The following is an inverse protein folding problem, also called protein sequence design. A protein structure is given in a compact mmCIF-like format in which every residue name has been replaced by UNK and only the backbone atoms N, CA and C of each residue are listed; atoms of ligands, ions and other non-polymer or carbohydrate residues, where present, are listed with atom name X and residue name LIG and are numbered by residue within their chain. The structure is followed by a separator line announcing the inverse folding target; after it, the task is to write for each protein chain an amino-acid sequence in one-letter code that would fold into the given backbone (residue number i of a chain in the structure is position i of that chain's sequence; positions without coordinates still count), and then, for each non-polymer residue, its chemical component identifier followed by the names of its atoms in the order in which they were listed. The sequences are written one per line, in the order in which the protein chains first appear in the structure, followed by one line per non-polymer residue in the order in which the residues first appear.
data_IF_810652221495
#
_entry.id   IF_810652221495
#
_cell.length_a   1.000
_cell.length_b   1.000
_cell.length_c   1.000
_cell.angle_alpha   90.00
_cell.angle_beta   90.00
_cell.angle_gamma   90.00
#
_symmetry.space_group_name_H-M   'P 1'
#
loop_
_entity.id
_entity.type
_entity.pdbx_description
1 polymer ?
#
# COMPACT_ATOMS: atom_id res chain seq x y z
N UNK A 1 60.13 27.35 18.07
CA UNK A 1 59.23 28.47 17.99
C UNK A 1 58.65 29.31 16.86
N UNK A 2 57.88 29.31 16.37
CA UNK A 2 57.20 30.34 15.38
C UNK A 2 55.87 30.26 15.30
N UNK A 3 55.07 31.33 15.84
CA UNK A 3 54.40 31.26 15.90
C UNK A 3 53.81 31.93 14.38
N UNK A 4 52.59 31.83 13.81
CA UNK A 4 51.86 31.73 12.28
C UNK A 4 50.82 32.68 12.91
N UNK A 5 50.46 33.80 13.13
CA UNK A 5 49.03 34.13 13.56
C UNK A 5 48.56 34.06 12.15
N UNK A 6 47.27 33.69 11.58
CA UNK A 6 46.38 34.05 10.62
C UNK A 6 44.92 34.37 11.29
N UNK A 7 44.35 35.38 10.82
CA UNK A 7 43.49 36.11 10.79
C UNK A 7 42.37 35.59 9.75
N UNK A 8 40.87 35.43 10.94
CA UNK A 8 40.30 34.98 10.10
C UNK A 8 39.09 36.22 9.14
N UNK A 9 39.37 35.97 7.57
CA UNK A 9 38.48 36.98 6.97
C UNK A 9 36.96 36.49 6.78
N UNK A 10 36.28 36.86 7.38
CA UNK A 10 35.14 36.43 7.46
C UNK A 10 34.36 37.47 6.00
N UNK A 11 34.13 36.33 5.25
CA UNK A 11 33.73 36.92 3.77
C UNK A 11 31.91 36.33 4.18
N UNK A 12 31.45 37.25 4.45
CA UNK A 12 29.62 37.65 4.45
C UNK A 12 29.13 37.10 2.52
N UNK A 13 28.44 36.29 2.99
CA UNK A 13 27.88 36.08 1.90
C UNK A 13 26.41 36.52 1.88
N UNK A 14 25.94 37.46 0.70
CA UNK A 14 24.72 38.47 0.51
C UNK A 14 23.51 37.28 0.80
N UNK A 15 22.95 36.91 1.33
CA UNK A 15 21.50 35.94 1.47
C UNK A 15 21.05 36.60 0.54
N UNK A 16 20.64 36.13 -0.76
CA UNK A 16 19.93 36.53 -1.87
C UNK A 16 18.44 35.80 -1.89
N UNK A 17 17.55 36.68 -1.10
CA UNK A 17 16.30 35.92 -0.84
C UNK A 17 15.14 35.72 -2.12
N UNK A 18 15.33 34.66 -2.15
CA UNK A 18 13.73 34.00 -3.72
C UNK A 18 12.63 34.18 -3.04
N UNK A 19 11.69 35.08 -4.15
CA UNK A 19 10.51 34.85 -3.51
C UNK A 19 9.70 33.93 -3.22
N UNK A 20 9.30 33.63 -2.25
CA UNK A 20 8.24 32.61 -1.91
C UNK A 20 6.98 33.17 -2.45
N UNK A 21 6.72 33.21 -3.50
CA UNK A 21 5.95 32.52 -4.66
C UNK A 21 4.71 31.70 -3.86
N UNK A 22 3.29 31.45 -3.92
CA UNK A 22 2.18 30.27 -3.47
C UNK A 22 2.94 29.24 -3.93
N UNK A 23 3.35 28.20 -3.61
CA UNK A 23 3.87 26.62 -4.31
C UNK A 23 2.26 26.43 -5.01
N UNK A 24 1.53 26.45 -5.88
CA UNK A 24 0.69 25.53 -6.34
C UNK A 24 1.17 24.53 -6.08
N UNK A 25 0.28 23.43 -4.67
CA UNK A 25 0.22 21.87 -5.13
C UNK A 25 -1.04 21.71 -6.37
N UNK A 26 -0.84 21.41 -7.05
CA UNK A 26 -1.49 20.92 -8.20
C UNK A 26 -2.46 20.05 -7.58
N UNK A 27 -3.32 19.64 -7.10
CA UNK A 27 -4.48 18.92 -6.52
C UNK A 27 -4.53 17.99 -7.50
N UNK A 28 -4.77 16.92 -7.29
CA UNK A 28 -4.97 15.52 -7.77
C UNK A 28 -6.53 15.92 -8.93
N UNK A 29 -7.19 16.69 -9.22
CA UNK A 29 -7.75 17.49 -9.55
C UNK A 29 -7.54 16.94 -11.42
N UNK A 30 -6.82 17.36 -11.71
CA UNK A 30 -6.13 16.33 -13.03
C UNK A 30 -6.20 15.32 -13.68
N UNK A 31 -6.07 14.12 -12.64
CA UNK A 31 -6.52 13.09 -12.89
C UNK A 31 -7.87 12.92 -13.76
N UNK A 32 -8.23 13.12 -14.62
CA UNK A 32 -9.56 12.75 -15.37
C UNK A 32 -8.88 12.01 -16.54
N UNK A 33 -8.43 10.43 -15.62
CA UNK A 33 -8.39 9.31 -16.25
C UNK A 33 -9.20 8.42 -15.95
N UNK A 34 -9.96 7.37 -16.97
CA UNK A 34 -10.78 6.53 -16.27
C UNK A 34 -10.02 5.53 -15.87
N UNK A 35 -10.09 5.51 -14.49
CA UNK A 35 -9.61 4.55 -13.84
C UNK A 35 -10.07 2.89 -14.28
N UNK A 36 -9.09 2.57 -14.80
CA UNK A 36 -9.20 0.82 -15.21
C UNK A 36 -10.07 -0.25 -14.22
N UNK A 37 -10.86 -0.81 -14.64
CA UNK A 37 -11.37 -1.52 -13.44
C UNK A 37 -11.34 -2.62 -13.07
N UNK A 38 -11.06 -2.28 -11.74
CA UNK A 38 -10.38 -3.56 -10.93
C UNK A 38 -11.22 -4.76 -11.29
N UNK A 39 -11.38 -5.26 -12.34
CA UNK A 39 -12.29 -6.67 -12.87
C UNK A 39 -11.76 -8.33 -12.35
N UNK A 40 -10.25 -8.21 -12.24
CA UNK A 40 -9.31 -9.27 -11.83
C UNK A 40 -8.81 -9.36 -10.46
N UNK A 41 -8.28 -10.36 -9.52
CA UNK A 41 -7.77 -10.24 -8.83
C UNK A 41 -6.01 -9.88 -9.07
N UNK A 42 -5.64 -10.20 -9.92
CA UNK A 42 -4.12 -9.49 -10.42
C UNK A 42 -4.32 -8.18 -10.90
N UNK A 43 -5.87 -7.23 -11.05
CA UNK A 43 -5.66 -5.79 -11.51
C UNK A 43 -6.02 -5.59 -9.64
N UNK A 44 -6.56 -6.07 -8.97
CA UNK A 44 -6.59 -5.23 -7.54
C UNK A 44 -5.25 -5.30 -6.70
N UNK A 45 -4.59 -6.59 -7.16
CA UNK A 45 -3.23 -6.53 -6.66
C UNK A 45 -2.35 -5.50 -7.50
N UNK A 46 -2.19 -5.76 -8.01
CA UNK A 46 -1.50 -4.25 -8.74
C UNK A 46 -1.87 -3.10 -8.77
N UNK A 47 -3.09 -2.76 -8.10
CA UNK A 47 -3.78 -1.38 -8.27
C UNK A 47 -4.00 -1.37 -6.64
N UNK A 48 -3.50 -1.76 -5.67
CA UNK A 48 -4.25 -2.04 -4.38
C UNK A 48 -2.79 -2.49 -3.47
N UNK A 49 -2.56 -3.48 -4.02
CA UNK A 49 -1.85 -4.27 -2.77
C UNK A 49 -0.46 -4.48 -3.03
N UNK A 50 0.31 -4.33 -4.25
CA UNK A 50 1.58 -4.34 -4.25
C UNK A 50 2.55 -3.21 -4.33
N UNK A 51 2.03 -2.02 -3.63
CA UNK A 51 2.66 -0.72 -3.22
C UNK A 51 3.85 -1.50 -1.76
N UNK A 52 2.77 -2.25 -1.36
CA UNK A 52 3.64 -2.62 0.00
C UNK A 52 3.78 -4.35 -0.16
N UNK A 53 2.95 -5.15 -0.65
CA UNK A 53 3.40 -6.21 -0.66
C UNK A 53 4.48 -6.66 -1.52
N UNK A 54 4.98 -5.69 -2.71
CA UNK A 54 5.53 -5.44 -3.92
C UNK A 54 5.60 -6.31 -4.95
N UNK A 55 5.55 -5.80 -6.60
CA UNK A 55 4.85 -6.84 -7.43
C UNK A 55 5.13 -8.22 -7.15
N UNK A 56 6.16 -8.78 -6.74
CA UNK A 56 6.56 -10.44 -7.02
C UNK A 56 5.88 -10.90 -5.68
N UNK A 57 5.45 -10.17 -4.78
CA UNK A 57 4.41 -10.97 -3.21
C UNK A 57 5.79 -11.18 -2.67
N UNK A 58 6.82 -10.70 -3.04
CA UNK A 58 7.69 -10.96 -1.36
C UNK A 58 7.91 -9.72 -0.39
N UNK A 59 7.25 -8.93 -0.46
CA UNK A 59 7.08 -8.18 0.48
C UNK A 59 8.72 -7.13 0.84
N UNK A 60 8.48 -6.71 1.85
CA UNK A 60 9.60 -5.14 2.15
C UNK A 60 9.92 -5.49 3.71
N UNK A 61 11.17 -5.51 3.63
CA UNK A 61 11.52 -5.16 5.64
C UNK A 61 12.63 -3.90 5.35
N UNK A 62 12.71 -2.78 6.22
CA UNK A 62 12.99 -1.97 6.46
C UNK A 62 12.84 -1.18 6.92
N UNK A 63 13.59 0.39 7.52
CA UNK A 63 12.86 1.59 7.76
C UNK A 63 12.00 1.41 9.33
N UNK A 64 11.96 0.31 9.75
CA UNK A 64 10.84 0.02 10.76
C UNK A 64 9.29 -0.65 10.57
N UNK A 65 9.06 -0.62 9.45
CA UNK A 65 7.91 -1.77 8.65
C UNK A 65 8.77 -2.98 8.14
N UNK A 66 7.66 -3.36 7.95
CA UNK A 66 7.31 -5.57 7.94
C UNK A 66 6.27 -5.50 6.71
N UNK A 67 6.12 -5.57 5.41
CA UNK A 67 5.26 -5.79 4.96
C UNK A 67 5.79 -7.79 4.32
N UNK A 68 4.85 -8.23 4.86
CA UNK A 68 4.99 -10.02 4.54
C UNK A 68 4.84 -10.14 3.08
N UNK A 69 5.48 -11.48 2.89
CA UNK A 69 5.60 -11.64 1.82
C UNK A 69 4.15 -12.97 1.70
N UNK A 70 3.52 -12.85 0.47
CA UNK A 70 2.62 -14.31 -0.03
C UNK A 70 3.25 -15.37 -0.40
N UNK A 71 4.29 -15.36 -0.84
CA UNK A 71 5.11 -16.79 -1.23
C UNK A 71 5.97 -17.54 0.19
N UNK A 72 5.61 -18.74 0.09
CA UNK A 72 5.62 -19.49 1.27
C UNK A 72 4.93 -18.94 2.72
N UNK A 73 4.16 -18.41 2.36
CA UNK A 73 3.27 -17.86 4.03
C UNK A 73 2.23 -18.86 4.44
N UNK A 74 2.60 -19.57 5.26
CA UNK A 74 1.48 -20.59 5.51
C UNK A 74 0.25 -20.16 6.04
N UNK A 75 0.20 -18.59 6.37
CA UNK A 75 -1.00 -18.14 6.61
C UNK A 75 -2.34 -18.20 5.70
N UNK A 76 -1.51 -18.21 4.63
CA UNK A 76 -2.86 -18.45 3.71
C UNK A 76 -3.29 -19.67 2.92
N UNK A 77 -2.64 -20.77 3.63
CA UNK A 77 -3.54 -21.77 3.80
C UNK A 77 -5.07 -21.48 4.28
N UNK A 78 -5.40 -21.07 4.90
CA UNK A 78 -6.32 -20.65 5.43
C UNK A 78 -7.43 -19.56 4.64
N UNK A 79 -8.33 -19.65 3.70
CA UNK A 79 -8.53 -18.58 3.41
C UNK A 79 -9.56 -17.01 4.08
N UNK A 80 -9.78 -17.57 5.11
CA UNK A 80 -10.51 -16.71 5.72
C UNK A 80 -9.73 -15.80 6.82
N UNK A 81 -8.42 -16.20 6.58
CA UNK A 81 -7.30 -15.14 6.96
C UNK A 81 -7.08 -13.81 6.56
N UNK A 82 -6.64 -13.86 5.13
CA UNK A 82 -6.78 -12.97 4.36
C UNK A 82 -7.29 -12.09 4.11
N UNK A 83 -9.15 -12.92 4.03
CA UNK A 83 -10.14 -12.04 3.73
C UNK A 83 -10.27 -11.48 5.30
N UNK A 84 -10.27 -11.75 6.31
CA UNK A 84 -10.32 -10.85 7.57
C UNK A 84 -9.04 -9.73 7.38
N UNK A 85 -8.11 -9.96 7.35
CA UNK A 85 -6.75 -8.88 7.29
C UNK A 85 -7.15 -7.73 6.05
N UNK A 86 -8.00 -8.38 5.19
CA UNK A 86 -8.21 -7.28 4.21
C UNK A 86 -9.49 -6.10 4.82
N UNK A 87 -10.52 -6.71 5.04
CA UNK A 87 -11.44 -5.96 5.64
C UNK A 87 -11.12 -5.23 6.61
N UNK A 88 -10.02 -5.82 7.41
CA UNK A 88 -10.66 -4.96 8.99
C UNK A 88 -8.68 -4.17 9.44
N UNK A 89 -8.06 -4.37 8.33
CA UNK A 89 -6.29 -4.37 8.37
C UNK A 89 -6.00 -5.20 9.57
N UNK A 90 -4.56 -5.15 9.46
CA UNK A 90 -3.63 -6.01 10.41
C UNK A 90 -2.31 -5.10 10.53
N UNK A 91 -1.79 -4.77 11.49
CA UNK A 91 0.02 -4.21 11.87
C UNK A 91 0.51 -3.83 11.18
N UNK A 92 -1.18 -2.51 10.81
CA UNK A 92 -0.33 -1.29 9.96
C UNK A 92 -0.85 -1.33 8.55
N UNK A 93 -1.10 -2.07 8.12
CA UNK A 93 -2.37 -2.78 7.26
C UNK A 93 -3.39 -2.03 7.44
N UNK A 94 -4.17 -1.32 6.33
CA UNK A 94 -5.35 -0.13 6.15
C UNK A 94 -6.22 -1.58 5.84
N UNK A 95 -7.47 -1.38 6.64
CA UNK A 95 -8.57 -1.59 6.04
C UNK A 95 -9.43 -1.14 4.66
N UNK A 96 -9.89 -2.19 4.39
CA UNK A 96 -10.58 -1.75 3.04
C UNK A 96 -11.70 -2.51 2.79
N UNK A 97 -12.78 -2.47 3.72
CA UNK A 97 -13.47 -2.89 3.82
C UNK A 97 -15.15 -1.44 3.16
N UNK A 98 -14.29 -0.47 3.43
CA UNK A 98 -14.92 0.58 2.63
C UNK A 98 -14.43 1.03 1.32
N UNK A 99 -13.73 0.24 0.95
CA UNK A 99 -12.64 0.67 -0.50
C UNK A 99 -13.31 -0.58 -1.52
N UNK A 100 -13.10 -1.58 -0.95
CA UNK A 100 -13.08 -2.92 -2.08
C UNK A 100 -14.65 -3.83 -2.00
N UNK A 101 -15.14 -3.94 -2.83
CA UNK A 101 -16.35 -4.84 -2.71
C UNK A 101 -15.82 -6.41 -2.78
N UNK A 102 -17.03 -6.90 -2.09
CA UNK A 102 -16.55 -8.43 -1.83
C UNK A 102 -16.18 -9.27 -3.09
N UNK A 103 -16.42 -9.27 -4.26
CA UNK A 103 -16.15 -9.79 -5.59
C UNK A 103 -14.69 -9.48 -5.76
N UNK A 104 -14.25 -8.17 -5.88
CA UNK A 104 -12.48 -7.73 -5.99
C UNK A 104 -11.79 -8.38 -4.79
N UNK A 105 -12.48 -8.47 -3.19
CA UNK A 105 -11.45 -8.97 -2.31
C UNK A 105 -11.41 -10.76 -2.54
N UNK A 106 -12.83 -11.15 -2.93
CA UNK A 106 -12.43 -12.30 -3.33
C UNK A 106 -11.36 -13.00 -4.53
N UNK A 107 -11.53 -12.22 -5.27
CA UNK A 107 -10.80 -12.24 -6.44
C UNK A 107 -8.86 -12.33 -6.33
N UNK A 108 -8.96 -11.08 -5.33
CA UNK A 108 -7.64 -10.70 -4.75
C UNK A 108 -6.82 -11.99 -3.96
N UNK A 109 -7.60 -12.49 -2.99
CA UNK A 109 -7.65 -13.29 -2.03
C UNK A 109 -6.93 -14.81 -3.28
N UNK A 110 -8.08 -15.29 -3.95
CA UNK A 110 -7.59 -16.10 -4.38
C UNK A 110 -6.43 -15.77 -5.54
N UNK A 111 -6.20 -14.97 -5.86
CA UNK A 111 -4.91 -14.06 -6.75
C UNK A 111 -3.48 -14.77 -6.15
N UNK A 112 -3.44 -13.98 -4.75
CA UNK A 112 -2.35 -14.26 -3.47
C UNK A 112 -2.14 -16.35 -3.36
N UNK A 113 -3.64 -16.71 -3.25
CA UNK A 113 -3.24 -17.75 -2.50
C UNK A 113 -2.77 -19.55 -4.34
N UNK A 114 -2.94 -18.36 -5.01
CA UNK A 114 -2.86 -19.56 -6.34
C UNK A 114 -1.29 -18.80 -7.34
N UNK A 115 -0.64 -17.56 -6.92
CA UNK A 115 0.38 -17.17 -7.13
C UNK A 115 1.39 -16.97 -6.30
N UNK A 116 2.39 -16.34 -6.93
CA UNK A 116 3.74 -16.30 -5.95
C UNK A 116 4.14 -17.92 -5.26
N UNK A 117 4.12 -18.90 -6.12
CA UNK A 117 4.39 -20.33 -5.48
C UNK A 117 3.27 -20.62 -4.88
N UNK A 118 2.15 -20.21 -4.22
CA UNK A 118 1.31 -20.99 -3.91
C UNK A 118 0.06 -21.31 -4.50
N UNK A 119 -0.41 -23.04 -4.29
CA UNK A 119 -1.18 -23.44 -5.08
C UNK A 119 -2.64 -24.22 -4.36
N UNK A 120 -2.79 -22.73 -3.44
CA UNK A 120 -4.57 -23.62 -2.82
C UNK A 120 -5.49 -23.42 -3.81
N UNK A 121 -6.48 -24.74 -3.65
CA UNK A 121 -7.41 -24.74 -4.91
C UNK A 121 -8.86 -24.47 -4.34
N UNK A 122 -9.08 -24.23 -3.09
CA UNK A 122 -10.60 -23.89 -2.46
C UNK A 122 -10.63 -22.22 -2.68
N UNK A 123 -11.57 -22.27 -3.84
CA UNK A 123 -12.15 -20.89 -3.65
C UNK A 123 -12.44 -20.35 -3.08
N UNK A 124 -12.07 -18.86 -2.95
CA UNK A 124 -13.18 -17.61 -2.11
C UNK A 124 -14.33 -17.28 -2.93
N UNK A 125 -15.69 -17.06 -2.70
CA UNK A 125 -16.47 -16.60 -3.25
C UNK A 125 -16.95 -15.19 -2.31
N UNK A 126 -17.73 -14.10 -3.20
CA UNK A 126 -18.11 -12.71 -2.61
C UNK A 126 -19.24 -12.83 -1.41
N UNK A 127 -19.69 -14.47 -1.59
CA UNK A 127 -20.52 -14.63 -0.47
C UNK A 127 -19.89 -15.00 1.03
N UNK A 128 -18.60 -15.53 0.97
CA UNK A 128 -17.84 -16.06 1.91
C UNK A 128 -16.60 -15.08 2.07
N UNK A 129 -16.61 -13.67 1.43
CA UNK A 129 -16.53 -12.54 2.18
C UNK A 129 -17.61 -11.01 3.00
N UNK A 130 -18.99 -11.51 2.35
CA UNK A 130 -19.81 -10.88 2.66
C UNK A 130 -19.92 -11.16 4.42
N UNK A 131 -20.14 -12.19 4.48
CA UNK A 131 -20.24 -13.29 5.82
C UNK A 131 -19.30 -12.79 6.98
N UNK A 132 -18.14 -12.03 6.29
CA UNK A 132 -17.33 -12.08 7.52
C UNK A 132 -17.13 -9.89 7.38
N UNK A 133 -17.80 -9.48 6.79
CA UNK A 133 -17.61 -7.52 6.44
C UNK A 133 -18.39 -7.44 7.67
N UNK A 134 -17.78 -6.20 8.05
CA UNK A 134 -18.30 -5.43 9.08
C UNK A 134 -19.36 -4.82 8.95
N UNK A 135 -20.42 -4.45 9.25
CA UNK A 135 -21.02 -2.67 8.93
C UNK A 135 -20.28 -1.86 8.52
N UNK A 136 -20.18 -1.22 7.43
CA UNK A 136 -19.27 -0.37 6.86
C UNK A 136 -20.32 1.13 7.61
N UNK A 137 -19.63 2.10 8.36
CA UNK A 137 -20.41 2.99 9.19
C UNK A 137 -20.44 4.61 7.74
N UNK A 138 -22.05 5.13 7.71
CA UNK A 138 -22.17 6.23 6.70
C UNK A 138 -21.13 7.03 6.88
N UNK A 139 -19.94 7.37 7.86
CA UNK A 139 -19.09 8.37 7.18
C UNK A 139 -17.82 7.99 6.44
N UNK A 140 -18.04 6.87 6.07
CA UNK A 140 -16.47 5.73 5.17
C UNK A 140 -17.09 5.28 3.57
N UNK A 141 -18.13 6.23 3.39
CA UNK A 141 -18.37 5.89 1.89
C UNK A 141 -18.29 7.57 0.84
#
# INVERSE_FOLDING_TARGET
MRKILLLPALVALPLLAAPSGPARADSAAAVVGNVQPMTTGEDVYRHVCQGCHMPDGKGAMGAGAQFPAFAGNAKLQSSAYPVYVILNGYGGMPWFSGVLKDDQIANVVNYIRTHFGNHYTDAVSASDVAAQRPPVTPQEQ
#
